data_IF_668957249806
#
_entry.id   IF_668957249806
#
_cell.length_a   1.000
_cell.length_b   1.000
_cell.length_c   1.000
_cell.angle_alpha   90.00
_cell.angle_beta   90.00
_cell.angle_gamma   90.00
#
_symmetry.space_group_name_H-M   'P 1'
#
loop_
_entity.id
_entity.type
_entity.pdbx_description
1 polymer ?
#
# COMPACT_ATOMS: atom_id res chain seq x y z
N UNK A 1 -33.76 -28.76 15.27
CA UNK A 1 -32.53 -27.63 14.46
C UNK A 1 -32.67 -26.54 15.01
N UNK A 2 -31.70 -26.05 14.78
CA UNK A 2 -31.38 -24.05 15.53
C UNK A 2 -30.96 -23.90 13.94
N UNK A 3 -31.72 -22.77 12.85
CA UNK A 3 -31.87 -22.91 11.97
C UNK A 3 -30.75 -21.63 12.04
N UNK A 4 -29.56 -21.44 12.08
CA UNK A 4 -28.04 -20.47 12.37
C UNK A 4 -28.58 -20.02 10.96
N UNK A 5 -28.76 -18.65 10.81
CA UNK A 5 -29.13 -17.83 9.59
C UNK A 5 -27.31 -17.54 9.38
N UNK A 6 -26.45 -17.85 8.62
CA UNK A 6 -25.02 -17.91 8.05
C UNK A 6 -25.57 -16.26 7.46
N UNK A 7 -26.35 -15.89 6.99
CA UNK A 7 -26.57 -14.34 6.15
C UNK A 7 -25.85 -13.01 6.95
N UNK A 8 -26.06 -13.48 8.59
CA UNK A 8 -25.85 -12.26 9.02
C UNK A 8 -24.23 -12.08 9.37
N UNK A 9 -23.41 -12.81 9.37
CA UNK A 9 -22.26 -13.14 9.74
C UNK A 9 -20.76 -12.19 8.85
N UNK A 10 -21.57 -11.42 7.85
CA UNK A 10 -20.37 -10.22 7.36
C UNK A 10 -20.40 -9.22 7.43
N UNK A 11 -21.39 -8.98 8.49
CA UNK A 11 -21.26 -7.81 9.31
C UNK A 11 -20.96 -7.88 10.62
N UNK A 12 -20.26 -9.19 11.23
CA UNK A 12 -19.08 -8.81 12.46
C UNK A 12 -17.93 -8.22 12.08
N UNK A 13 -17.43 -8.66 11.13
CA UNK A 13 -15.92 -8.18 10.66
C UNK A 13 -16.26 -6.77 11.13
N UNK A 14 -16.84 -5.93 9.79
CA UNK A 14 -17.25 -4.29 9.93
C UNK A 14 -17.20 -3.94 10.96
N UNK A 15 -18.18 -4.58 12.00
CA UNK A 15 -18.69 -4.06 13.09
C UNK A 15 -17.81 -3.66 14.00
N UNK A 16 -16.90 -4.92 14.29
CA UNK A 16 -15.35 -4.90 14.90
C UNK A 16 -14.32 -3.94 14.33
N UNK A 17 -14.24 -4.04 13.73
CA UNK A 17 -12.93 -3.10 13.12
C UNK A 17 -13.38 -1.41 13.21
N UNK A 18 -14.98 -1.32 12.94
CA UNK A 18 -15.78 0.03 13.29
C UNK A 18 -15.48 0.86 14.99
N UNK A 19 -15.47 -0.87 15.54
CA UNK A 19 -15.53 -0.39 17.38
C UNK A 19 -13.77 -0.51 17.38
N UNK A 20 -12.95 -0.66 17.03
CA UNK A 20 -11.83 -0.55 17.22
C UNK A 20 -11.20 0.52 16.87
N UNK A 21 -11.47 0.84 15.48
CA UNK A 21 -11.22 2.48 14.97
C UNK A 21 -11.97 3.40 15.89
N UNK A 22 -12.79 3.48 16.88
CA UNK A 22 -13.32 3.97 17.07
C UNK A 22 -13.20 4.03 18.61
N UNK A 23 -12.27 2.97 19.54
CA UNK A 23 -11.46 3.24 20.75
C UNK A 23 -10.18 3.90 20.10
N UNK A 24 -9.51 3.80 19.20
CA UNK A 24 -8.47 4.24 18.82
C UNK A 24 -8.84 5.49 18.78
N UNK A 25 -9.33 5.82 17.80
CA UNK A 25 -9.74 7.39 18.23
C UNK A 25 -9.94 8.04 18.94
N UNK A 26 -10.36 7.36 20.12
CA UNK A 26 -11.26 7.77 21.45
C UNK A 26 -9.54 7.91 21.98
N UNK A 27 -8.78 6.99 22.34
CA UNK A 27 -7.66 7.20 22.62
C UNK A 27 -6.45 8.57 22.42
N UNK A 28 -6.65 8.33 20.60
CA UNK A 28 -5.78 10.09 20.27
C UNK A 28 -6.37 11.54 20.68
N UNK A 29 -7.87 10.83 21.15
CA UNK A 29 -8.33 12.29 21.75
C UNK A 29 -7.64 12.91 23.05
N UNK A 30 -7.80 11.23 23.46
CA UNK A 30 -7.63 11.46 24.69
C UNK A 30 -5.97 12.01 24.91
N UNK A 31 -5.27 11.30 24.65
CA UNK A 31 -3.86 11.50 24.86
C UNK A 31 -3.40 13.29 24.02
N UNK A 32 -3.94 13.09 23.20
CA UNK A 32 -3.74 14.58 22.59
C UNK A 32 -4.55 15.83 23.29
N UNK A 33 -5.61 15.60 23.61
CA UNK A 33 -6.13 16.22 25.35
C UNK A 33 -5.39 16.52 26.43
N UNK A 34 -5.00 15.43 26.28
CA UNK A 34 -4.10 15.58 28.16
C UNK A 34 -2.78 16.33 27.78
N UNK A 35 -2.08 15.56 26.50
CA UNK A 35 -0.40 16.53 26.14
C UNK A 35 -1.26 17.98 25.78
N UNK A 36 -1.87 18.28 25.16
CA UNK A 36 -2.44 20.13 24.97
C UNK A 36 -2.88 20.68 26.05
N UNK A 37 -3.44 19.95 26.80
CA UNK A 37 -4.24 20.88 28.49
C UNK A 37 -2.87 20.68 29.35
N UNK A 38 -1.76 19.75 29.09
CA UNK A 38 -0.32 20.47 30.18
C UNK A 38 -0.22 21.38 29.17
N UNK A 39 0.14 21.74 27.83
CA UNK A 39 1.08 22.77 27.19
C UNK A 39 0.35 24.05 27.28
N UNK A 40 -1.04 24.05 27.69
CA UNK A 40 -2.08 25.02 27.85
C UNK A 40 -2.62 25.31 26.56
N UNK A 41 -2.46 24.88 25.56
CA UNK A 41 -3.19 25.17 24.14
C UNK A 41 -4.45 24.52 23.78
N UNK A 42 -5.26 25.20 23.07
CA UNK A 42 -6.42 24.98 22.57
C UNK A 42 -6.44 23.60 21.89
N UNK A 43 -7.69 22.98 22.42
CA UNK A 43 -8.03 21.60 22.21
C UNK A 43 -8.29 21.58 20.51
N UNK A 44 -8.85 22.56 19.57
CA UNK A 44 -9.32 22.46 18.56
C UNK A 44 -8.54 23.88 18.16
N UNK A 45 -6.81 23.66 17.49
CA UNK A 45 -6.66 24.45 16.69
C UNK A 45 -7.46 24.45 15.06
N UNK A 46 -7.42 25.77 14.78
CA UNK A 46 -8.19 25.48 13.40
C UNK A 46 -6.80 24.57 12.61
N UNK A 47 -7.75 23.79 11.81
CA UNK A 47 -6.95 23.03 10.66
C UNK A 47 -5.88 23.80 10.12
N UNK A 48 -4.51 23.67 10.69
CA UNK A 48 -3.72 24.28 9.87
C UNK A 48 -3.15 24.32 8.60
N UNK A 49 -3.38 25.33 7.94
CA UNK A 49 -3.16 25.28 6.36
C UNK A 49 -2.76 24.21 5.52
N UNK A 50 -3.76 22.90 4.92
CA UNK A 50 -3.53 21.55 4.65
C UNK A 50 -2.59 22.18 3.69
N UNK A 51 -2.10 23.33 3.06
CA UNK A 51 -1.34 23.73 1.70
C UNK A 51 -0.50 24.39 2.47
N UNK A 52 0.81 23.97 2.82
CA UNK A 52 1.66 24.56 3.58
C UNK A 52 2.39 24.92 2.48
N UNK A 53 3.06 26.06 2.12
CA UNK A 53 3.54 26.39 0.59
C UNK A 53 4.74 25.76 0.45
N UNK A 54 4.99 24.85 0.85
CA UNK A 54 6.15 23.64 0.24
C UNK A 54 5.70 22.16 0.32
N UNK A 55 4.24 21.90 -0.10
CA UNK A 55 3.86 21.02 -1.05
C UNK A 55 4.38 20.65 -2.11
N UNK A 56 5.28 19.34 -1.82
CA UNK A 56 5.71 18.23 -2.94
C UNK A 56 4.59 18.16 -3.90
N UNK A 57 3.79 18.97 -4.59
CA UNK A 57 2.78 18.35 -6.15
C UNK A 57 3.61 17.81 -6.93
N UNK A 58 4.70 17.81 -7.13
CA UNK A 58 5.50 17.03 -7.86
C UNK A 58 5.51 15.60 -7.68
N UNK A 59 5.74 15.12 -6.30
CA UNK A 59 5.34 13.70 -5.49
C UNK A 59 4.06 13.51 -5.75
N UNK A 60 2.91 14.52 -5.38
CA UNK A 60 1.85 14.14 -5.28
C UNK A 60 1.54 13.46 -6.48
N UNK A 61 1.69 14.66 -7.92
CA UNK A 61 0.78 14.41 -9.52
C UNK A 61 1.70 13.37 -10.15
N UNK A 62 3.16 13.10 -9.60
CA UNK A 62 4.19 11.89 -9.56
C UNK A 62 3.17 11.00 -9.30
N UNK A 63 3.28 10.50 -7.77
CA UNK A 63 2.43 9.20 -8.00
C UNK A 63 1.17 8.68 -8.42
N UNK A 64 0.51 9.85 -8.52
CA UNK A 64 -0.79 10.13 -9.52
C UNK A 64 -0.41 9.44 -10.90
N UNK A 65 0.59 9.96 -11.91
CA UNK A 65 0.60 9.34 -12.91
C UNK A 65 0.88 8.25 -12.92
N UNK A 66 1.51 7.77 -12.15
CA UNK A 66 2.20 6.72 -12.24
C UNK A 66 1.25 5.49 -11.77
N UNK A 67 0.52 6.03 -10.97
CA UNK A 67 -0.40 4.88 -10.49
C UNK A 67 -1.27 4.55 -11.49
N UNK A 68 -1.64 5.82 -12.33
CA UNK A 68 -2.91 5.65 -13.57
C UNK A 68 -1.80 4.27 -14.98
N UNK A 69 -0.59 5.03 -14.77
CA UNK A 69 0.02 4.33 -15.66
C UNK A 69 0.51 2.49 -15.30
N UNK A 70 0.72 2.54 -14.38
CA UNK A 70 0.44 1.22 -13.55
C UNK A 70 -0.50 -0.02 -13.90
N UNK A 71 -1.91 0.64 -13.82
CA UNK A 71 -3.46 -0.02 -14.00
C UNK A 71 -3.11 0.08 -15.69
N UNK A 72 -2.77 0.98 -16.51
CA UNK A 72 -2.97 0.68 -17.47
C UNK A 72 -1.67 -0.31 -18.35
N UNK A 73 -0.59 -0.53 -17.82
CA UNK A 73 0.33 -1.10 -18.26
C UNK A 73 0.44 -2.83 -17.70
N UNK A 74 0.18 -3.08 -16.48
CA UNK A 74 0.00 -4.21 -16.12
C UNK A 74 -0.79 -5.14 -16.78
N UNK A 75 -2.04 -5.14 -17.31
CA UNK A 75 -2.48 -5.95 -18.10
C UNK A 75 -1.65 -6.45 -19.22
N UNK A 76 -1.30 -5.32 -20.16
CA UNK A 76 -0.33 -5.49 -21.38
C UNK A 76 0.90 -6.46 -21.15
N UNK A 77 1.87 -6.17 -20.35
CA UNK A 77 3.10 -6.32 -19.98
C UNK A 77 3.33 -7.62 -19.07
N UNK A 78 2.41 -7.52 -17.91
CA UNK A 78 2.46 -8.35 -16.78
C UNK A 78 2.72 -7.67 -15.56
N UNK A 79 2.58 -8.24 -14.42
CA UNK A 79 2.61 -8.18 -13.24
C UNK A 79 3.87 -7.76 -12.90
N UNK A 80 4.59 -8.60 -12.98
CA UNK A 80 6.09 -8.83 -12.41
C UNK A 80 7.03 -7.47 -12.44
N UNK A 81 7.13 -7.78 -14.02
CA UNK A 81 8.02 -6.58 -14.83
C UNK A 81 7.18 -4.86 -14.41
N UNK A 82 5.62 -4.82 -14.99
CA UNK A 82 4.95 -3.68 -14.47
C UNK A 82 5.68 -3.36 -12.69
N UNK A 83 5.37 -4.38 -11.58
CA UNK A 83 6.13 -3.83 -10.41
C UNK A 83 7.15 -3.35 -10.24
N UNK A 84 7.98 -4.40 -10.79
CA UNK A 84 9.71 -3.52 -10.74
C UNK A 84 9.39 -2.55 -11.21
N UNK A 85 9.16 -1.94 -12.58
CA UNK A 85 9.28 -0.25 -12.91
C UNK A 85 9.22 0.45 -12.10
N UNK A 86 7.00 0.13 -11.70
CA UNK A 86 6.66 1.33 -10.76
C UNK A 86 7.44 1.20 -9.41
N UNK A 87 7.50 -0.14 -8.91
CA UNK A 87 8.71 0.36 -7.50
C UNK A 87 9.47 0.94 -7.64
N UNK A 88 10.43 0.70 -8.53
CA UNK A 88 11.76 1.74 -8.95
C UNK A 88 11.57 3.20 -9.18
N UNK A 89 10.42 3.09 -9.82
CA UNK A 89 10.30 4.59 -10.44
C UNK A 89 9.65 5.13 -9.01
N UNK A 90 8.44 4.99 -8.50
CA UNK A 90 8.20 5.13 -7.34
C UNK A 90 9.50 5.60 -5.74
N UNK A 91 10.19 4.84 -5.59
CA UNK A 91 11.31 4.97 -5.02
C UNK A 91 12.35 6.03 -5.48
N UNK A 92 12.22 6.04 -6.56
CA UNK A 92 13.11 7.36 -7.47
C UNK A 92 12.90 8.67 -7.14
N UNK A 93 11.35 8.47 -7.22
CA UNK A 93 10.42 9.44 -7.21
C UNK A 93 10.58 10.45 -5.47
N UNK A 94 11.07 9.57 -4.19
CA UNK A 94 10.59 9.63 -3.08
C UNK A 94 12.05 9.90 -2.53
N UNK A 95 13.00 9.22 -3.16
CA UNK A 95 14.36 9.41 -2.42
C UNK A 95 15.56 9.75 -3.10
N UNK A 96 15.12 10.49 -4.36
CA UNK A 96 15.76 11.29 -5.62
C UNK A 96 16.80 10.30 -6.25
N UNK A 97 17.66 11.26 -7.07
CA UNK A 97 18.68 10.54 -8.17
C UNK A 97 20.28 10.50 -7.68
N UNK A 98 20.42 10.08 -6.58
CA UNK A 98 21.47 10.11 -5.60
C UNK A 98 21.78 8.73 -5.89
N UNK A 99 23.20 8.47 -6.46
CA UNK A 99 23.65 7.07 -7.15
C UNK A 99 23.60 5.81 -5.80
N UNK A 100 23.55 5.95 -4.13
CA UNK A 100 22.81 5.24 -3.28
C UNK A 100 21.52 5.01 -3.24
N UNK A 101 20.93 5.66 -3.32
CA UNK A 101 19.16 5.84 -3.52
C UNK A 101 19.07 5.21 -4.96
N UNK A 102 19.62 4.82 -6.28
CA UNK A 102 19.23 4.35 -7.14
C UNK A 102 19.80 3.26 -7.08
N UNK A 103 20.87 2.39 -6.63
CA UNK A 103 20.77 1.32 -6.12
C UNK A 103 20.19 0.65 -5.22
N UNK A 104 19.78 1.68 -3.97
CA UNK A 104 18.43 1.07 -2.90
C UNK A 104 17.61 0.26 -3.71
N UNK A 105 17.04 1.85 -4.87
CA UNK A 105 15.48 1.29 -5.37
C UNK A 105 15.31 0.39 -6.41
N UNK A 106 16.63 -0.13 -6.92
CA UNK A 106 16.38 -1.07 -7.78
C UNK A 106 16.87 -2.44 -6.85
N UNK A 107 16.90 -2.61 -6.02
CA UNK A 107 16.97 -4.17 -4.77
C UNK A 107 15.96 -3.92 -4.32
N UNK A 108 15.49 -2.99 -4.00
CA UNK A 108 14.25 -3.04 -3.18
C UNK A 108 13.03 -3.74 -4.17
N UNK A 109 12.88 -2.90 -5.68
CA UNK A 109 12.12 -3.07 -6.65
C UNK A 109 11.77 -4.73 -6.83
N UNK A 110 13.20 -5.11 -7.31
CA UNK A 110 13.64 -6.23 -7.70
C UNK A 110 12.64 -7.72 -6.10
N UNK A 111 13.38 -7.33 -4.99
CA UNK A 111 13.01 -8.10 -4.05
C UNK A 111 11.29 -7.91 -3.52
N UNK A 112 10.66 -7.01 -3.75
CA UNK A 112 9.23 -6.65 -3.59
C UNK A 112 8.52 -6.94 -4.12
N UNK A 113 8.77 -7.34 -5.45
CA UNK A 113 8.16 -7.51 -6.38
C UNK A 113 8.07 -9.35 -7.26
N UNK A 114 9.60 -9.90 -6.73
CA UNK A 114 9.73 -11.30 -6.53
C UNK A 114 8.88 -11.63 -5.39
N UNK A 115 9.24 -10.77 -3.88
CA UNK A 115 8.34 -11.19 -2.77
C UNK A 115 7.01 -11.63 -3.27
N UNK A 116 6.38 -10.89 -3.19
CA UNK A 116 4.81 -10.37 -3.72
C UNK A 116 4.43 -11.46 -5.16
N UNK A 117 5.01 -11.78 -6.09
CA UNK A 117 4.35 -12.52 -7.19
C UNK A 117 4.82 -13.77 -6.34
N UNK A 118 5.80 -14.18 -5.76
CA UNK A 118 6.06 -15.55 -4.84
C UNK A 118 4.70 -15.71 -3.87
N UNK A 119 4.32 -14.69 -3.46
CA UNK A 119 3.81 -14.85 -2.16
C UNK A 119 1.83 -15.16 -2.98
N UNK A 120 1.67 -14.09 -3.92
CA UNK A 120 0.84 -14.75 -5.01
C UNK A 120 0.51 -15.78 -5.41
N UNK A 121 1.53 -16.33 -6.13
CA UNK A 121 1.62 -17.41 -6.81
C UNK A 121 1.94 -18.62 -6.06
N UNK A 122 2.34 -18.84 -5.18
CA UNK A 122 2.70 -20.19 -4.21
C UNK A 122 1.71 -19.99 -3.16
N UNK A 123 1.45 -19.45 -2.13
CA UNK A 123 1.09 -19.02 -0.97
C UNK A 123 -0.54 -18.97 -1.13
N UNK A 124 -0.81 -17.85 -2.30
CA UNK A 124 -2.33 -17.77 -2.10
C UNK A 124 -2.81 -18.73 -3.46
N UNK A 125 -2.39 -19.42 -4.26
CA UNK A 125 -2.35 -20.01 -5.25
C UNK A 125 -3.08 -19.32 -6.07
N UNK A 126 -2.73 -17.61 -6.53
CA UNK A 126 -3.82 -16.84 -7.10
C UNK A 126 -3.45 -16.30 -8.43
N UNK A 127 -3.71 -16.75 -9.81
CA UNK A 127 -2.99 -16.11 -10.75
C UNK A 127 -2.75 -14.72 -10.76
N UNK A 128 -1.97 -13.74 -11.35
CA UNK A 128 -1.76 -12.45 -11.30
C UNK A 128 -1.82 -12.29 -12.45
N UNK A 129 -2.12 -11.15 -13.02
CA UNK A 129 -2.39 -10.81 -14.58
C UNK A 129 -0.65 -11.04 -15.24
N UNK A 130 -0.38 -12.22 -15.98
CA UNK A 130 0.04 -12.76 -16.80
C UNK A 130 0.49 -11.74 -18.54
N UNK A 131 0.90 -10.92 -18.35
CA UNK A 131 1.22 -10.13 -19.78
C UNK A 131 2.19 -10.67 -20.38
N UNK A 132 2.64 -10.32 -21.31
CA UNK A 132 3.66 -10.24 -22.56
C UNK A 132 5.36 -10.89 -21.97
N UNK A 133 4.94 -10.57 -21.37
CA UNK A 133 6.43 -10.96 -20.46
C UNK A 133 6.65 -10.87 -18.77
N UNK A 134 5.68 -12.13 -18.15
CA UNK A 134 5.32 -13.20 -16.70
C UNK A 134 6.36 -13.56 -16.78
N UNK A 135 7.18 -13.91 -15.54
CA UNK A 135 8.18 -14.58 -15.37
C UNK A 135 6.91 -15.54 -14.22
N UNK A 136 5.97 -16.63 -15.06
CA UNK A 136 5.48 -17.27 -14.48
C UNK A 136 6.09 -18.41 -13.46
N UNK A 137 6.21 -18.28 -12.08
CA UNK A 137 6.93 -19.55 -11.39
C UNK A 137 6.11 -20.84 -11.60
N UNK A 138 5.03 -20.63 -12.37
CA UNK A 138 4.55 -22.01 -12.79
C UNK A 138 5.87 -22.75 -14.06
N UNK A 139 6.12 -22.32 -15.01
CA UNK A 139 7.09 -22.21 -16.19
C UNK A 139 8.54 -22.80 -15.94
N UNK A 140 8.70 -22.43 -14.37
CA UNK A 140 10.23 -22.12 -13.77
C UNK A 140 10.56 -23.55 -13.12
N UNK A 141 9.92 -24.49 -13.10
CA UNK A 141 9.46 -25.91 -12.80
C UNK A 141 9.27 -25.76 -11.18
N UNK A 142 9.74 -24.63 -10.80
CA UNK A 142 9.45 -24.53 -8.98
C UNK A 142 8.11 -24.95 -8.83
N UNK A 143 7.43 -26.20 -8.67
CA UNK A 143 6.47 -27.23 -8.04
C UNK A 143 7.15 -27.26 -6.58
N UNK A 144 6.97 -26.07 -5.42
CA UNK A 144 7.16 -27.39 -4.50
C UNK A 144 5.86 -27.68 -3.90
N UNK A 145 5.27 -29.05 -3.91
CA UNK A 145 4.65 -29.59 -3.02
C UNK A 145 4.45 -29.10 -1.89
#
# INVERSE_FOLDING_TARGET
MINVVYSSEHWIMPTIVIGILVILLAAIIITEGLARKKKGEAFFKKAGKFFIDKADFVKLFGTLVLFIAYIALVDVIGFTVTSIVFVFLFNLLYTGFSKKAVIMSVVISVVASLTISVLFGIVFNITLPSGMLSLTFTDLGITFY
#
